data_IF_332717470867
#
_entry.id   IF_332717470867
#
_cell.length_a   1.000
_cell.length_b   1.000
_cell.length_c   1.000
_cell.angle_alpha   90.00
_cell.angle_beta   90.00
_cell.angle_gamma   90.00
#
_symmetry.space_group_name_H-M   'P 1'
#
loop_
_entity.id
_entity.type
_entity.pdbx_description
1 polymer ?
#
# COMPACT_ATOMS: atom_id res chain seq x y z
N UNK A 1 34.24 8.74 -27.67
CA UNK A 1 33.20 7.47 -27.17
C UNK A 1 32.83 7.06 -26.01
N UNK A 2 31.09 8.01 -26.30
CA UNK A 2 30.50 7.88 -25.09
C UNK A 2 29.55 6.71 -25.06
N UNK A 3 30.39 5.97 -23.65
CA UNK A 3 29.60 4.64 -23.17
C UNK A 3 28.37 5.38 -22.51
N UNK A 4 27.16 4.57 -22.91
CA UNK A 4 26.37 4.56 -22.24
C UNK A 4 26.15 4.10 -21.19
N UNK A 5 26.27 4.55 -20.05
CA UNK A 5 25.91 5.01 -18.64
C UNK A 5 24.55 4.23 -18.26
N UNK A 6 23.71 4.33 -18.89
CA UNK A 6 21.93 4.06 -18.58
C UNK A 6 21.61 3.26 -17.99
N UNK A 7 21.99 1.87 -18.77
CA UNK A 7 21.82 0.12 -18.80
C UNK A 7 21.68 0.08 -16.79
N UNK A 8 22.87 0.21 -16.10
CA UNK A 8 23.14 -0.30 -14.98
C UNK A 8 22.66 0.46 -13.61
N UNK A 9 21.65 1.27 -13.82
CA UNK A 9 21.02 2.55 -12.86
C UNK A 9 19.86 1.97 -12.36
N UNK A 10 18.76 1.40 -13.08
CA UNK A 10 18.08 0.95 -12.87
C UNK A 10 17.43 -0.32 -12.87
N UNK A 11 17.02 -1.11 -11.40
CA UNK A 11 16.52 -2.45 -11.52
C UNK A 11 15.13 -2.34 -11.17
N UNK A 12 14.61 -4.08 -11.99
CA UNK A 12 13.33 -3.93 -11.71
C UNK A 12 12.61 -4.27 -10.50
N UNK A 13 11.68 -3.56 -9.88
CA UNK A 13 11.29 -3.89 -8.33
C UNK A 13 9.75 -4.73 -8.33
N UNK A 14 9.12 -4.19 -9.71
CA UNK A 14 7.60 -4.79 -9.69
C UNK A 14 7.37 -5.14 -10.74
N UNK A 15 6.82 -6.77 -10.85
CA UNK A 15 6.17 -7.39 -12.10
C UNK A 15 5.09 -6.61 -12.54
N UNK A 16 5.11 -6.36 -14.26
CA UNK A 16 3.37 -5.86 -14.53
C UNK A 16 2.24 -6.31 -13.83
N UNK A 17 2.06 -7.86 -13.50
CA UNK A 17 1.11 -8.02 -12.51
C UNK A 17 0.43 -7.52 -11.27
N UNK A 18 1.75 -6.99 -10.52
CA UNK A 18 1.23 -6.05 -9.54
C UNK A 18 0.97 -4.76 -10.15
N UNK A 19 1.98 -4.44 -10.57
CA UNK A 19 1.38 -2.97 -11.28
C UNK A 19 -0.37 -2.54 -11.90
N UNK A 20 -0.36 -3.73 -12.31
CA UNK A 20 -1.75 -3.58 -13.22
C UNK A 20 -3.04 -4.06 -11.68
N UNK A 21 -2.92 -4.95 -10.76
CA UNK A 21 -2.85 -5.25 -9.73
C UNK A 21 -3.47 -4.46 -8.41
N UNK A 22 -1.84 -3.21 -8.61
CA UNK A 22 -2.33 -2.33 -8.05
C UNK A 22 -3.31 -0.99 -8.94
N UNK A 23 -3.11 -0.86 -9.83
CA UNK A 23 -3.96 0.20 -10.77
C UNK A 23 -5.37 -0.12 -10.60
N UNK A 24 -5.55 -1.03 -10.95
CA UNK A 24 -7.31 -1.74 -10.40
C UNK A 24 -7.40 -1.39 -9.70
N UNK A 25 -6.70 -1.98 -7.82
CA UNK A 25 -7.00 -1.64 -7.00
C UNK A 25 -7.37 -0.09 -6.35
N UNK A 26 -6.39 0.72 -7.45
CA UNK A 26 -6.72 2.21 -7.09
C UNK A 26 -8.13 2.57 -7.72
N UNK A 27 -7.88 2.00 -9.06
CA UNK A 27 -9.54 2.45 -9.49
C UNK A 27 -11.09 1.54 -8.86
N UNK A 28 -10.64 1.05 -8.55
CA UNK A 28 -12.15 0.25 -7.84
C UNK A 28 -12.28 1.01 -6.46
N UNK A 29 -10.75 1.28 -5.46
CA UNK A 29 -11.13 2.16 -4.43
C UNK A 29 -11.67 3.67 -4.66
N UNK A 30 -11.41 3.89 -5.51
CA UNK A 30 -11.92 5.36 -5.74
C UNK A 30 -13.52 5.60 -6.23
N UNK A 31 -13.76 4.26 -6.79
CA UNK A 31 -15.72 4.39 -7.13
C UNK A 31 -16.20 3.87 -6.06
N UNK A 32 -15.46 2.86 -5.17
CA UNK A 32 -15.84 2.68 -3.55
C UNK A 32 -16.56 3.80 -2.65
N UNK A 33 -15.23 4.64 -2.78
CA UNK A 33 -14.62 5.74 -2.13
C UNK A 33 -15.76 6.87 -2.27
N UNK A 34 -15.86 7.29 -3.78
CA UNK A 34 -16.70 8.18 -4.13
C UNK A 34 -18.40 7.54 -3.88
N UNK A 35 -19.02 6.58 -4.35
CA UNK A 35 -20.28 6.03 -4.18
C UNK A 35 -20.60 5.52 -2.48
N UNK A 36 -19.66 5.54 -1.59
CA UNK A 36 -19.75 5.36 0.08
C UNK A 36 -19.72 6.36 0.80
N UNK A 37 -18.89 7.38 0.33
CA UNK A 37 -18.53 8.07 1.38
C UNK A 37 -19.74 9.67 1.05
N UNK A 38 -20.08 9.83 -0.02
CA UNK A 38 -21.28 10.31 -0.30
C UNK A 38 -22.80 9.73 0.16
N UNK A 39 -22.75 8.78 0.21
CA UNK A 39 -23.67 8.24 1.28
C UNK A 39 -23.94 8.27 2.81
N UNK A 40 -22.57 8.17 3.56
CA UNK A 40 -22.33 8.33 4.69
C UNK A 40 -22.36 9.85 5.03
N UNK A 41 -22.10 10.62 4.43
CA UNK A 41 -21.87 12.39 4.17
C UNK A 41 -23.29 12.55 3.35
N UNK A 42 -24.31 11.90 3.29
CA UNK A 42 -25.39 12.38 2.78
C UNK A 42 -25.93 13.89 3.11
N UNK A 43 -25.61 14.82 3.85
CA UNK A 43 -25.90 15.92 4.65
C UNK A 43 -25.07 17.04 3.76
N UNK A 44 -23.76 16.53 3.02
CA UNK A 44 -22.76 17.18 2.72
C UNK A 44 -23.65 17.63 0.85
N UNK A 45 -23.75 18.70 0.69
CA UNK A 45 -24.37 19.45 -0.83
C UNK A 45 -23.14 18.95 -1.95
N UNK A 46 -21.85 18.31 -1.77
CA UNK A 46 -21.17 18.15 -2.64
C UNK A 46 -21.79 16.46 -3.02
N UNK A 47 -22.53 15.43 -1.43
CA UNK A 47 -22.05 14.47 -1.62
C UNK A 47 -23.81 14.24 -2.67
N UNK A 48 -24.94 15.17 -2.00
CA UNK A 48 -25.68 15.43 -2.68
C UNK A 48 -25.80 15.50 -4.31
N UNK A 49 -25.06 16.48 -4.80
CA UNK A 49 -24.76 16.54 -5.93
C UNK A 49 -24.09 15.14 -6.58
N UNK A 50 -23.04 14.75 -6.41
CA UNK A 50 -22.68 13.05 -6.99
C UNK A 50 -23.94 12.29 -6.82
N UNK A 51 -24.33 11.93 -6.20
CA UNK A 51 -25.56 11.15 -6.43
C UNK A 51 -26.19 11.07 -7.48
N UNK A 52 -26.55 12.89 -7.37
CA UNK A 52 -27.51 13.69 -8.32
C UNK A 52 -26.76 13.00 -10.18
N UNK A 53 -25.82 13.17 -10.07
CA UNK A 53 -24.78 13.24 -11.30
C UNK A 53 -24.78 11.86 -12.00
N UNK A 54 -24.39 10.65 -10.76
CA UNK A 54 -24.29 9.47 -10.86
C UNK A 54 -25.67 8.66 -11.18
N UNK A 55 -26.94 9.57 -11.37
CA UNK A 55 -28.24 9.10 -11.95
C UNK A 55 -29.05 8.45 -10.65
N UNK A 56 -29.09 8.85 -9.13
CA UNK A 56 -29.51 9.10 -7.91
C UNK A 56 -29.17 8.00 -7.19
N UNK A 57 -29.64 7.94 -6.16
CA UNK A 57 -29.39 7.02 -4.68
C UNK A 57 -29.12 5.34 -5.35
N UNK A 58 -30.18 4.75 -6.22
CA UNK A 58 -30.49 3.71 -6.36
C UNK A 58 -29.31 2.84 -7.47
N UNK A 59 -29.04 3.94 -8.41
CA UNK A 59 -27.98 4.11 -9.10
C UNK A 59 -26.37 3.67 -8.36
N UNK A 60 -26.41 4.96 -7.90
CA UNK A 60 -24.96 4.83 -6.47
C UNK A 60 -25.01 3.54 -5.80
N UNK A 61 -26.05 3.11 -5.27
CA UNK A 61 -26.15 1.37 -4.42
C UNK A 61 -25.65 0.82 -5.61
N UNK A 62 -26.28 0.46 -6.57
CA UNK A 62 -25.88 -0.62 -7.69
C UNK A 62 -24.35 -0.53 -8.12
N UNK A 63 -23.74 0.85 -8.34
CA UNK A 63 -22.35 0.58 -8.67
C UNK A 63 -21.64 0.21 -7.49
N UNK A 64 -21.88 0.74 -6.08
CA UNK A 64 -21.37 0.71 -5.24
C UNK A 64 -21.27 -1.00 -4.59
N UNK A 65 -22.58 -1.84 -4.80
CA UNK A 65 -22.03 -2.97 -4.77
C UNK A 65 -21.47 -4.28 -5.73
N UNK A 66 -22.28 -3.38 -7.29
CA UNK A 66 -20.80 -4.16 -8.02
C UNK A 66 -19.42 -3.88 -7.81
N UNK A 67 -18.75 -2.43 -7.86
CA UNK A 67 -17.70 -2.60 -7.03
C UNK A 67 -17.47 -3.31 -6.03
N UNK A 68 -17.74 -3.33 -5.18
CA UNK A 68 -17.59 -4.53 -3.93
C UNK A 68 -17.60 -5.85 -4.18
N UNK A 69 -18.24 -6.24 -5.20
CA UNK A 69 -18.49 -7.45 -5.44
C UNK A 69 -16.74 -7.85 -6.28
N UNK A 70 -16.63 -7.00 -7.13
CA UNK A 70 -15.20 -6.85 -7.60
C UNK A 70 -13.63 -6.41 -6.95
N UNK A 71 -13.80 -5.86 -6.12
CA UNK A 71 -12.74 -5.59 -4.91
C UNK A 71 -12.78 -6.99 -4.06
N UNK A 72 -13.87 -7.61 -4.11
CA UNK A 72 -14.12 -8.98 -2.65
C UNK A 72 -13.66 -10.21 -3.82
N UNK A 73 -13.74 -10.37 -4.87
CA UNK A 73 -12.98 -11.38 -6.13
C UNK A 73 -11.29 -11.13 -6.19
N UNK A 74 -10.91 -9.85 -6.39
CA UNK A 74 -9.67 -9.15 -6.31
C UNK A 74 -8.72 -9.65 -4.88
N UNK A 75 -9.65 -9.21 -3.85
CA UNK A 75 -9.18 -9.56 -2.82
C UNK A 75 -8.96 -11.02 -2.34
N UNK A 76 -9.75 -12.06 -2.58
CA UNK A 76 -10.00 -13.52 -2.69
C UNK A 76 -8.50 -13.97 -3.84
N UNK A 77 -8.84 -13.23 -4.78
CA UNK A 77 -7.55 -13.97 -5.66
C UNK A 77 -5.96 -13.49 -5.31
N UNK A 78 -5.87 -12.22 -4.80
CA UNK A 78 -4.64 -12.01 -4.42
C UNK A 78 -4.11 -12.91 -3.26
N UNK A 79 -5.39 -13.40 -2.31
CA UNK A 79 -4.97 -13.83 -1.23
C UNK A 79 -4.53 -15.43 -1.56
N UNK A 80 -5.27 -16.13 -2.63
CA UNK A 80 -5.26 -17.36 -2.88
C UNK A 80 -3.86 -17.43 -3.78
N UNK A 81 -3.88 -16.59 -4.67
CA UNK A 81 -1.79 -16.08 -5.77
C UNK A 81 -1.31 -16.23 -4.63
N UNK A 82 -0.75 -15.52 -3.69
CA UNK A 82 -0.13 -15.18 -2.47
C UNK A 82 0.48 -16.39 -1.81
N UNK A 83 -0.84 -17.48 -0.73
CA UNK A 83 -0.38 -18.67 -0.14
C UNK A 83 -0.59 -19.62 -1.04
N UNK A 84 -0.64 -19.34 -2.34
CA UNK A 84 0.27 -20.97 -3.33
C UNK A 84 1.30 -20.50 -3.78
N UNK A 85 1.49 -19.22 -4.20
CA UNK A 85 3.22 -18.96 -4.38
C UNK A 85 3.88 -19.21 -2.73
N UNK A 86 3.54 -18.73 -1.88
CA UNK A 86 4.47 -19.35 -0.51
C UNK A 86 4.07 -20.78 -0.56
N UNK A 87 3.11 -21.10 -0.45
CA UNK A 87 3.46 -22.31 -0.06
C UNK A 87 3.90 -23.74 -0.88
N UNK A 88 3.71 -23.68 -2.40
CA UNK A 88 4.70 -24.20 -3.09
C UNK A 88 5.90 -23.57 -3.43
N UNK A 89 6.77 -22.40 -2.68
CA UNK A 89 8.32 -22.18 -2.00
C UNK A 89 8.40 -21.46 -3.56
N UNK A 90 7.27 -20.69 -4.17
CA UNK A 90 7.89 -20.37 -5.56
C UNK A 90 7.98 -18.48 -4.63
N UNK A 91 7.34 -18.13 -3.98
CA UNK A 91 7.62 -16.82 -3.44
C UNK A 91 8.22 -16.59 -2.21
N UNK A 92 8.69 -15.83 -1.91
CA UNK A 92 9.48 -15.60 -0.34
C UNK A 92 8.43 -14.64 0.34
N UNK A 93 8.08 -14.95 1.73
CA UNK A 93 6.92 -14.07 2.68
C UNK A 93 7.44 -12.80 3.14
N UNK A 94 8.25 -11.87 2.05
CA UNK A 94 8.70 -10.78 2.63
C UNK A 94 8.04 -9.47 2.92
N UNK A 95 6.42 -9.72 3.12
CA UNK A 95 5.67 -9.01 3.03
C UNK A 95 5.24 -9.05 4.56
N UNK A 96 5.10 -10.65 5.16
CA UNK A 96 5.03 -10.85 6.46
C UNK A 96 5.89 -9.75 7.90
N UNK A 97 5.02 -9.29 8.57
CA UNK A 97 5.52 -8.91 9.82
C UNK A 97 6.53 -9.56 10.96
N UNK A 98 7.91 -9.14 10.98
CA UNK A 98 8.85 -9.87 11.80
C UNK A 98 8.94 -8.99 12.85
N UNK A 99 10.14 -9.77 13.71
CA UNK A 99 10.55 -8.80 14.79
C UNK A 99 11.54 -7.54 14.41
N UNK A 100 11.61 -8.07 13.25
CA UNK A 100 13.26 -7.02 12.87
C UNK A 100 12.12 -5.80 12.54
N UNK A 101 10.83 -5.67 11.71
CA UNK A 101 10.41 -4.38 11.39
C UNK A 101 9.91 -3.55 12.96
N UNK A 102 10.06 -4.29 14.32
CA UNK A 102 9.88 -3.23 15.51
C UNK A 102 10.72 -2.74 15.88
N UNK A 103 12.27 -3.92 15.24
CA UNK A 103 13.55 -2.96 15.71
C UNK A 103 13.65 -1.68 14.77
N UNK A 104 13.70 -2.32 13.68
CA UNK A 104 13.93 -0.92 12.38
C UNK A 104 12.67 0.02 13.06
N UNK A 105 11.97 -0.07 13.11
CA UNK A 105 10.90 1.42 13.99
C UNK A 105 11.15 1.87 14.81
N UNK A 106 11.62 1.15 16.02
CA UNK A 106 12.72 1.92 16.78
C UNK A 106 13.84 2.56 16.78
N UNK A 107 14.59 2.15 15.60
CA UNK A 107 15.88 2.81 15.12
C UNK A 107 15.50 4.06 14.36
N UNK A 108 14.28 3.72 13.34
CA UNK A 108 14.07 5.21 12.64
C UNK A 108 13.36 6.15 14.20
N UNK A 109 12.85 5.85 15.04
CA UNK A 109 12.10 6.82 15.63
C UNK A 109 13.68 7.10 16.54
N UNK A 110 14.33 6.45 16.83
CA UNK A 110 15.85 7.48 17.58
C UNK A 110 16.41 8.17 16.41
N UNK A 111 16.79 7.51 15.28
CA UNK A 111 17.00 8.37 13.90
C UNK A 111 16.35 10.08 13.77
N UNK A 112 15.13 9.85 14.00
CA UNK A 112 13.68 11.34 13.66
C UNK A 112 14.31 11.76 15.04
N UNK A 113 14.46 11.50 16.39
CA UNK A 113 14.56 11.87 17.72
C UNK A 113 16.09 12.53 17.49
N UNK A 114 17.20 12.61 16.29
CA UNK A 114 18.70 12.46 16.42
C UNK A 114 19.57 12.00 17.47
N UNK A 115 19.29 10.69 17.79
CA UNK A 115 19.82 9.60 18.23
C UNK A 115 21.15 8.39 17.88
N UNK A 116 20.74 8.79 16.96
CA UNK A 116 21.23 7.89 15.51
C UNK A 116 21.67 8.52 14.44
N UNK A 117 22.34 8.36 13.94
CA UNK A 117 23.51 8.86 12.42
C UNK A 117 22.35 8.59 11.45
N UNK A 118 21.88 7.78 11.02
CA UNK A 118 21.89 6.79 10.08
C UNK A 118 19.94 6.00 10.18
N UNK A 119 19.16 6.14 9.18
CA UNK A 119 17.46 5.32 9.16
C UNK A 119 18.42 3.82 9.14
N UNK A 120 17.01 3.18 9.64
CA UNK A 120 17.13 1.66 9.81
C UNK A 120 17.09 0.74 8.21
N UNK A 121 18.04 0.26 8.27
CA UNK A 121 18.43 -0.53 6.92
C UNK A 121 17.01 -1.67 6.89
N UNK A 122 16.04 -1.15 5.96
CA UNK A 122 15.18 -1.73 5.52
C UNK A 122 15.39 -2.56 4.38
N UNK A 123 14.43 -4.05 4.44
CA UNK A 123 14.60 -4.56 3.39
C UNK A 123 13.78 -4.00 2.43
N UNK A 124 13.25 -5.47 1.09
CA UNK A 124 12.35 -5.73 0.20
C UNK A 124 10.69 -4.56 0.37
N UNK A 125 10.04 -4.81 1.68
CA UNK A 125 9.32 -3.92 2.38
C UNK A 125 9.59 -3.30 3.58
N UNK A 126 9.75 -1.95 3.69
CA UNK A 126 9.64 -1.77 4.86
C UNK A 126 8.90 -1.46 5.91
N UNK A 127 8.98 -1.49 7.30
CA UNK A 127 7.95 -1.82 8.23
C UNK A 127 6.56 -0.96 7.74
N UNK A 128 6.62 0.24 7.63
CA UNK A 128 5.79 1.23 7.26
C UNK A 128 4.58 0.34 6.08
N UNK A 129 5.62 0.24 4.94
CA UNK A 129 4.90 -0.46 3.95
C UNK A 129 4.37 -1.74 4.39
N UNK A 130 4.84 -2.64 5.00
CA UNK A 130 3.98 -3.98 5.76
C UNK A 130 2.66 -3.93 6.92
N UNK A 131 3.11 -2.58 7.87
CA UNK A 131 2.10 -2.53 8.64
C UNK A 131 0.71 -1.77 7.70
N UNK A 132 1.07 -0.75 6.48
CA UNK A 132 0.00 -0.49 5.64
C UNK A 132 -0.66 -1.59 4.75
N UNK A 133 0.28 -2.78 3.95
CA UNK A 133 -0.20 -4.03 3.30
C UNK A 133 -0.91 -4.58 4.49
N UNK A 134 -0.87 -4.94 5.24
CA UNK A 134 -1.67 -5.65 6.74
C UNK A 134 -2.74 -4.91 7.38
N UNK A 135 -2.73 -3.58 7.27
CA UNK A 135 -3.99 -2.91 7.92
C UNK A 135 -4.89 -2.84 6.84
N UNK A 136 -4.64 -2.17 5.33
CA UNK A 136 -5.51 -1.91 4.33
C UNK A 136 -5.92 -4.14 4.00
N UNK A 137 -5.31 -5.00 4.02
CA UNK A 137 -5.34 -6.15 3.88
C UNK A 137 -6.58 -6.98 4.85
N UNK A 138 -6.29 -6.40 6.13
CA UNK A 138 -7.92 -7.00 7.13
C UNK A 138 -8.49 -5.73 7.02
N UNK A 139 -8.55 -4.31 6.68
CA UNK A 139 -9.85 -3.73 6.91
C UNK A 139 -10.88 -3.72 5.36
N UNK A 140 -10.31 -4.38 4.08
CA UNK A 140 -10.79 -4.89 3.08
C UNK A 140 -11.30 -6.44 3.61
N UNK A 141 -11.69 -7.17 4.30
CA UNK A 141 -11.51 -8.36 4.53
C UNK A 141 -13.00 -8.27 5.53
N UNK A 142 -12.77 -6.79 6.51
CA UNK A 142 -14.06 -6.36 7.74
C UNK A 142 -14.76 -5.78 6.80
N UNK A 143 -14.32 -4.69 5.51
CA UNK A 143 -15.09 -4.60 4.39
C UNK A 143 -16.41 -5.58 3.67
N UNK A 144 -15.35 -6.31 3.09
CA UNK A 144 -16.39 -7.39 2.54
C UNK A 144 -17.26 -8.35 3.35
N UNK A 145 -16.49 -8.21 4.60
CA UNK A 145 -17.85 -9.27 5.97
C UNK A 145 -18.99 -8.19 6.08
N UNK A 146 -18.58 -7.29 6.39
CA UNK A 146 -19.46 -6.45 6.95
C UNK A 146 -20.99 -5.74 5.50
N UNK A 147 -20.34 -5.52 4.50
CA UNK A 147 -20.54 -5.69 3.10
C UNK A 147 -21.94 -6.70 2.95
N UNK A 148 -21.33 -7.85 3.05
CA UNK A 148 -22.26 -9.23 3.05
C UNK A 148 -23.13 -9.25 3.52
N UNK A 149 -23.00 -9.30 5.12
CA UNK A 149 -23.94 -8.76 6.30
C UNK A 149 -25.50 -7.48 5.82
N UNK A 150 -24.77 -6.59 5.12
CA UNK A 150 -25.70 -5.18 4.97
C UNK A 150 -26.34 -5.29 3.81
N UNK A 151 -26.10 -6.39 2.93
CA UNK A 151 -26.63 -6.57 1.36
C UNK A 151 -27.49 -8.04 2.03
N UNK A 152 -26.95 -8.72 2.42
CA UNK A 152 -27.94 -10.22 2.98
C UNK A 152 -28.82 -10.06 4.23
N UNK A 153 -29.08 -8.91 4.73
CA UNK A 153 -29.40 -8.83 6.79
C UNK A 153 -30.65 -9.76 6.95
N UNK A 154 -31.06 -10.19 6.05
CA UNK A 154 -32.46 -11.45 6.47
C UNK A 154 -31.72 -12.86 6.29
N UNK A 155 -30.92 -12.99 5.28
CA UNK A 155 -29.61 -14.23 5.85
C UNK A 155 -28.96 -14.13 7.01
N UNK A 156 -28.22 -13.93 7.57
CA UNK A 156 -27.61 -13.32 8.84
C UNK A 156 -28.36 -13.71 9.83
N UNK A 157 -29.52 -12.77 9.74
CA UNK A 157 -30.38 -12.73 11.13
C UNK A 157 -31.09 -14.14 11.35
N UNK A 158 -31.05 -15.05 10.36
CA UNK A 158 -31.39 -16.29 10.72
C UNK A 158 -30.69 -17.04 11.61
N UNK A 159 -29.02 -17.19 11.10
CA UNK A 159 -27.93 -17.28 12.14
C UNK A 159 -27.64 -16.34 13.47
N UNK A 160 -27.89 -15.21 13.40
CA UNK A 160 -26.99 -14.24 14.47
C UNK A 160 -28.11 -13.25 14.31
N UNK A 161 -27.64 -13.11 16.39
CA UNK A 161 -28.45 -12.11 16.69
C UNK A 161 -29.33 -10.56 15.74
N UNK A 162 -29.87 -10.02 16.05
CA UNK A 162 -30.32 -8.86 15.07
C UNK A 162 -29.10 -7.01 15.06
N UNK A 163 -29.05 -7.45 16.46
CA UNK A 163 -27.92 -6.59 16.56
C UNK A 163 -26.47 -6.45 15.61
N UNK A 164 -26.16 -7.65 14.91
CA UNK A 164 -25.37 -7.91 14.04
C UNK A 164 -25.22 -6.72 12.76
N UNK A 165 -26.39 -6.00 12.65
CA UNK A 165 -26.95 -5.40 11.47
C UNK A 165 -26.13 -3.84 11.54
N UNK A 166 -26.81 -3.22 12.46
CA UNK A 166 -26.33 -2.00 12.93
C UNK A 166 -24.88 -2.16 13.65
N UNK A 167 -24.34 -3.15 13.99
CA UNK A 167 -23.04 -3.39 14.30
C UNK A 167 -22.03 -3.15 12.85
N UNK A 168 -22.37 -4.62 12.18
CA UNK A 168 -21.79 -3.91 10.89
C UNK A 168 -22.11 -2.95 10.03
N UNK A 169 -22.92 -1.81 10.42
CA UNK A 169 -22.91 -0.74 9.74
C UNK A 169 -22.37 0.43 10.06
N UNK A 170 -22.26 0.37 11.24
CA UNK A 170 -21.64 1.20 12.27
C UNK A 170 -19.92 1.00 11.72
N UNK A 171 -18.91 -0.70 11.74
CA UNK A 171 -18.25 -1.30 11.25
C UNK A 171 -17.51 -0.79 9.57
N UNK A 172 -18.48 -1.23 8.86
CA UNK A 172 -18.25 -0.71 7.57
C UNK A 172 -18.05 0.65 7.12
N UNK A 173 -18.88 1.66 7.82
CA UNK A 173 -18.98 2.96 7.66
C UNK A 173 -17.76 3.86 8.33
N UNK A 174 -17.25 3.38 9.20
CA UNK A 174 -15.81 3.61 9.83
C UNK A 174 -14.67 3.43 9.82
N UNK A 175 -14.67 1.71 8.88
CA UNK A 175 -13.11 1.17 8.77
C UNK A 175 -13.62 2.02 7.04
N UNK A 176 -14.43 2.01 6.23
CA UNK A 176 -14.65 2.50 4.86
C UNK A 176 -13.79 3.91 5.33
N UNK A 177 -14.11 4.77 6.06
CA UNK A 177 -13.46 5.99 6.65
C UNK A 177 -11.92 6.25 7.17
N UNK A 178 -12.05 5.00 8.08
CA UNK A 178 -10.50 4.81 8.22
C UNK A 178 -9.49 4.33 7.02
N UNK A 179 -9.69 3.42 6.17
CA UNK A 179 -9.18 3.39 4.91
C UNK A 179 -9.01 4.46 3.98
N UNK A 180 -10.09 5.46 4.26
CA UNK A 180 -10.17 6.54 2.90
C UNK A 180 -8.74 7.72 3.75
N UNK A 181 -8.79 7.75 4.97
CA UNK A 181 -7.59 8.39 5.57
C UNK A 181 -6.33 7.88 5.28
N UNK A 182 -6.17 7.09 5.81
CA UNK A 182 -4.99 5.91 5.63
C UNK A 182 -4.61 6.09 4.02
N UNK A 183 -5.13 5.57 3.06
CA UNK A 183 -4.88 5.71 1.72
C UNK A 183 -4.24 7.47 0.83
N UNK A 184 -5.16 8.44 1.63
CA UNK A 184 -5.27 9.75 1.54
C UNK A 184 -4.16 10.50 2.24
N UNK A 185 -3.69 10.85 3.39
CA UNK A 185 -3.06 11.29 4.45
C UNK A 185 -2.11 10.27 3.95
N UNK A 186 -1.44 8.99 4.50
CA UNK A 186 -0.53 8.48 4.61
C UNK A 186 0.00 8.00 3.16
N UNK A 187 -0.62 7.05 2.64
CA UNK A 187 0.08 6.34 1.62
C UNK A 187 0.21 7.82 0.51
N UNK A 188 -0.41 8.10 -0.24
CA UNK A 188 -0.41 9.23 -1.44
C UNK A 188 0.66 10.24 -0.59
N UNK A 189 0.74 10.58 0.67
CA UNK A 189 1.98 11.46 1.18
C UNK A 189 3.03 10.35 0.67
N UNK A 190 2.73 9.54 1.31
CA UNK A 190 4.25 8.99 1.38
C UNK A 190 4.87 8.40 -0.28
N UNK A 191 3.69 8.37 -1.22
CA UNK A 191 4.24 8.46 -2.69
C UNK A 191 4.00 9.20 -3.76
N UNK A 192 3.81 10.52 -3.27
CA UNK A 192 3.79 11.17 -3.92
C UNK A 192 4.98 12.80 -3.33
N UNK A 193 4.41 13.25 -2.06
CA UNK A 193 4.69 14.16 -1.53
C UNK A 193 6.15 14.09 -0.66
N UNK A 194 6.26 12.58 -0.45
CA UNK A 194 7.76 12.36 -0.09
C UNK A 194 9.11 13.45 -0.69
N UNK A 195 9.59 14.62 0.25
CA UNK A 195 10.71 14.84 -0.23
C UNK A 195 11.96 14.39 -1.04
N UNK A 196 11.85 13.00 -0.60
CA UNK A 196 12.98 11.89 -1.27
C UNK A 196 12.92 11.54 -2.77
N UNK A 197 11.66 11.48 -3.13
CA UNK A 197 11.46 10.75 -4.38
C UNK A 197 9.87 11.60 -4.87
N UNK A 198 10.31 13.00 -4.72
CA UNK A 198 9.30 14.24 -5.23
C UNK A 198 9.87 14.33 -6.60
N UNK A 199 8.52 14.45 -7.47
CA UNK A 199 7.33 14.56 -7.72
C UNK A 199 6.04 13.65 -7.31
N UNK A 200 6.86 12.22 -7.43
CA UNK A 200 5.88 10.94 -7.46
C UNK A 200 6.69 9.81 -6.86
N UNK A 201 6.66 8.76 -7.20
CA UNK A 201 7.26 7.55 -6.88
C UNK A 201 7.04 7.00 -8.40
N UNK A 202 7.54 6.60 -9.13
CA UNK A 202 8.00 6.23 -10.36
C UNK A 202 7.51 4.71 -10.45
N UNK A 203 7.90 4.11 -9.39
CA UNK A 203 8.39 2.46 -9.24
C UNK A 203 6.89 1.74 -9.73
N UNK A 204 5.58 2.43 -9.29
CA UNK A 204 4.56 1.65 -9.59
C UNK A 204 4.10 1.58 -11.39
N UNK A 205 4.80 2.98 -11.43
CA UNK A 205 4.09 3.29 -12.39
C UNK A 205 4.96 2.39 -13.57
N UNK A 206 6.10 2.64 -13.80
CA UNK A 206 7.22 1.89 -14.43
C UNK A 206 8.20 0.40 -14.18
N UNK A 207 7.45 0.32 -13.14
CA UNK A 207 8.48 -1.01 -12.45
C UNK A 207 10.11 -0.88 -12.20
N UNK A 208 10.28 -0.13 -11.87
CA UNK A 208 11.69 0.17 -12.13
C UNK A 208 12.04 1.66 -11.03
N UNK A 209 13.27 1.09 -10.42
CA UNK A 209 13.72 1.83 -9.39
C UNK A 209 15.46 2.06 -9.68
N UNK A 210 15.66 3.12 -9.37
CA UNK A 210 17.27 3.87 -9.09
C UNK A 210 18.13 3.00 -8.19
N UNK A 211 19.17 2.38 -8.66
CA UNK A 211 20.16 1.83 -7.89
C UNK A 211 20.34 2.83 -6.51
N UNK A 212 20.67 3.99 -7.10
CA UNK A 212 21.11 5.23 -5.80
C UNK A 212 20.11 4.85 -4.71
N UNK A 213 19.07 5.17 -5.06
CA UNK A 213 17.74 4.73 -4.50
C UNK A 213 17.03 3.24 -3.79
N UNK A 214 17.52 2.60 -4.13
CA UNK A 214 18.07 1.56 -3.51
C UNK A 214 18.68 0.82 -2.58
N UNK A 215 19.56 1.92 -2.49
CA UNK A 215 20.68 1.72 -1.38
C UNK A 215 20.48 2.22 -0.49
N UNK A 216 19.77 3.55 -0.88
CA UNK A 216 19.05 4.60 0.58
C UNK A 216 17.60 3.50 1.24
N UNK A 217 16.69 3.26 0.37
CA UNK A 217 15.27 2.87 0.91
C UNK A 217 15.49 1.21 1.23
N UNK A 218 16.31 0.70 0.39
CA UNK A 218 16.15 -1.04 0.49
C UNK A 218 17.46 -1.81 0.04
N UNK A 219 17.90 -1.03 1.13
CA UNK A 219 19.98 -1.92 1.10
C UNK A 219 19.69 -3.44 1.31
N UNK A 220 19.40 -3.79 2.17
CA UNK A 220 19.12 -5.30 2.37
C UNK A 220 18.70 -6.14 1.10
N UNK A 221 17.96 -5.59 0.15
CA UNK A 221 17.19 -5.81 -1.03
C UNK A 221 18.69 -6.20 -1.66
N UNK A 222 18.89 -4.77 -1.75
CA UNK A 222 19.69 -4.58 -2.81
C UNK A 222 21.19 -5.49 -2.88
N UNK A 223 21.87 -5.60 -1.46
CA UNK A 223 22.32 -6.44 -1.41
C UNK A 223 22.52 -8.26 -1.75
N UNK A 224 21.26 -8.58 -2.13
CA UNK A 224 20.58 -9.84 -2.15
C UNK A 224 20.73 -10.05 -3.65
N UNK A 225 20.24 -8.94 -4.53
CA UNK A 225 20.51 -9.06 -5.81
C UNK A 225 21.88 -8.29 -6.59
N UNK A 226 22.87 -8.05 -5.28
CA UNK A 226 23.80 -7.83 -5.88
C UNK A 226 24.87 -9.23 -5.85
N UNK A 227 24.56 -10.20 -4.83
CA UNK A 227 25.20 -11.26 -4.56
C UNK A 227 26.59 -10.40 -2.98
N UNK A 228 25.99 -9.63 -3.38
CA UNK A 228 26.64 -8.79 -1.88
C UNK A 228 26.48 -8.97 -0.37
N UNK A 229 27.16 -8.48 0.55
CA UNK A 229 27.28 -8.50 1.67
C UNK A 229 26.50 -6.87 2.07
N UNK A 230 25.56 -7.08 3.13
CA UNK A 230 24.79 -5.76 3.24
C UNK A 230 26.25 -4.08 3.87
N UNK A 231 26.80 -4.30 4.52
CA UNK A 231 27.72 -3.76 4.90
C UNK A 231 28.49 -3.09 3.65
N UNK A 232 28.95 -4.31 2.74
CA UNK A 232 29.64 -3.63 1.34
C UNK A 232 28.86 -2.80 0.72
N UNK A 233 28.25 -2.91 0.33
CA UNK A 233 26.57 -1.72 -0.06
C UNK A 233 26.68 -0.27 1.12
N UNK A 234 26.46 -0.50 1.89
CA UNK A 234 26.97 0.44 3.05
C UNK A 234 28.06 1.08 2.80
N UNK A 235 29.36 0.90 3.07
CA UNK A 235 30.31 0.97 2.87
C UNK A 235 30.19 1.92 1.94
N UNK A 236 30.39 1.22 0.75
CA UNK A 236 30.63 1.92 -0.48
C UNK A 236 29.66 2.93 -1.27
N UNK A 237 28.27 3.49 -0.37
CA UNK A 237 27.46 4.19 -0.50
C UNK A 237 28.10 5.77 0.22
N UNK A 238 28.81 5.34 1.86
CA UNK A 238 29.17 6.06 2.39
C UNK A 238 30.55 6.86 2.01
N UNK A 239 31.67 5.88 1.44
CA UNK A 239 32.40 6.57 0.36
C UNK A 239 33.23 7.43 -0.46
N UNK A 240 31.57 7.23 -1.64
CA UNK A 240 30.95 7.34 -2.70
C UNK A 240 30.73 8.96 -2.26
N UNK A 241 29.23 8.97 -1.03
CA UNK A 241 29.34 10.57 -0.35
C UNK A 241 30.65 11.37 0.16
N UNK A 242 31.49 10.57 0.37
CA UNK A 242 32.37 11.19 0.94
C UNK A 242 33.03 12.05 -0.35
N UNK A 243 33.66 11.26 -1.17
CA UNK A 243 34.58 11.86 -2.18
C UNK A 243 33.73 12.89 -3.15
N UNK A 244 32.78 12.89 -3.14
CA UNK A 244 31.70 14.14 -3.82
C UNK A 244 31.84 15.20 -3.30
N UNK A 245 31.64 15.16 -1.71
CA UNK A 245 32.00 16.68 -0.68
C UNK A 245 33.14 17.01 -0.75
N UNK A 246 34.38 15.89 -0.54
CA UNK A 246 35.94 16.67 -0.88
C UNK A 246 35.70 16.78 -1.92
N UNK A 247 35.27 16.99 -3.60
CA UNK A 247 35.50 17.01 -4.62
C UNK A 247 35.30 18.55 -5.03
N UNK A 248 34.16 19.14 -3.91
CA UNK A 248 32.95 20.58 -4.54
C UNK A 248 33.59 21.08 -3.49
N UNK A 249 34.84 20.79 -2.63
CA UNK A 249 35.51 21.83 -1.73
C UNK A 249 36.70 22.26 -2.05
#
# INVERSE_FOLDING_TARGET
MGGDKSKGDYMRRFSFYRMAEHWLLAVIFVILVVTGLSQKFYGLDISQRLVMYLGGIDFVRLIHRGAGLFLAFLLIEHIFVASFGILFRKWEPLIMITKKDFIDASLNLKYYLGVTSHPAYCDRYNYKQKFEYWGILTGLLVMMATGAVLWFPVAFTRFLPGEIIPAAKVMHSNEAFLIFLIITLWHIYNAVFNPEIFPLDTSILTGYISRERMVREHPAELARIEGKQLDEIIHSHHERGYQEKVRFL
#
